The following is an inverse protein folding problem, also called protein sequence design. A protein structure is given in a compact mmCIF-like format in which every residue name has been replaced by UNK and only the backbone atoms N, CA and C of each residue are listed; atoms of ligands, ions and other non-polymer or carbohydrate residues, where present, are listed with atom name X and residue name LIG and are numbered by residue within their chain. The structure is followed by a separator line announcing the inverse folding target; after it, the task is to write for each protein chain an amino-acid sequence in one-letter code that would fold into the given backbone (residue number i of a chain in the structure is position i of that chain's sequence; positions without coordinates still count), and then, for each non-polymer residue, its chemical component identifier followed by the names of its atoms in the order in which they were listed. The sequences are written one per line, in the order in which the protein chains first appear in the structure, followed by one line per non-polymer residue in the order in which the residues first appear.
data_IF_767613370435
#
_entry.id   IF_767613370435
#
_cell.length_a   1.000
_cell.length_b   1.000
_cell.length_c   1.000
_cell.angle_alpha   90.00
_cell.angle_beta   90.00
_cell.angle_gamma   90.00
#
_symmetry.space_group_name_H-M   'P 1'
#
loop_
_entity.id
_entity.type
_entity.pdbx_description
1 polymer ?
#
# COMPACT_ATOMS: atom_id res chain seq x y z
N UNK A 1 -26.35 22.15 34.44
CA UNK A 1 -25.41 23.32 33.88
C UNK A 1 -24.13 23.26 33.74
N UNK A 2 -23.82 23.02 34.77
CA UNK A 2 -22.10 22.95 35.15
C UNK A 2 -21.33 22.35 34.19
N UNK A 3 -21.74 21.35 33.47
CA UNK A 3 -21.13 20.21 32.53
C UNK A 3 -20.93 20.60 31.13
N UNK A 4 -21.69 21.36 30.63
CA UNK A 4 -21.90 22.14 29.75
C UNK A 4 -20.88 23.28 29.16
N UNK A 5 -20.41 24.04 30.60
CA UNK A 5 -19.29 24.93 30.95
C UNK A 5 -17.82 24.67 30.56
N UNK A 6 -17.65 23.37 31.58
CA UNK A 6 -16.58 22.10 31.64
C UNK A 6 -15.95 22.24 30.08
N UNK A 7 -17.21 21.52 29.48
CA UNK A 7 -16.50 20.77 27.76
C UNK A 7 -16.26 22.19 26.73
N UNK A 8 -16.79 23.65 26.98
CA UNK A 8 -16.11 24.63 25.99
C UNK A 8 -15.20 25.21 26.26
N UNK A 9 -14.64 24.93 28.03
CA UNK A 9 -13.30 25.32 28.52
C UNK A 9 -12.04 24.36 27.62
N UNK A 10 -12.68 23.25 27.88
CA UNK A 10 -11.80 22.35 27.26
C UNK A 10 -11.01 22.41 25.74
N UNK A 11 -12.03 23.17 25.23
CA UNK A 11 -11.94 23.43 23.32
C UNK A 11 -11.24 24.83 23.30
N UNK A 12 -10.45 25.43 24.01
CA UNK A 12 -9.72 26.27 23.72
C UNK A 12 -8.32 26.54 24.90
N UNK A 13 -7.58 25.12 24.44
CA UNK A 13 -5.96 25.63 24.49
C UNK A 13 -5.82 26.77 23.59
N UNK A 14 -5.74 27.72 23.65
CA UNK A 14 -5.23 28.84 22.60
C UNK A 14 -4.02 28.60 23.35
N UNK A 15 -2.97 27.79 22.42
CA UNK A 15 -1.60 27.95 22.24
C UNK A 15 -0.99 29.14 23.14
N UNK A 16 0.09 29.37 24.27
CA UNK A 16 0.07 30.68 24.66
C UNK A 16 0.71 31.92 23.21
N UNK A 17 1.36 30.80 22.21
CA UNK A 17 1.47 31.35 20.87
C UNK A 17 0.47 32.27 20.51
N UNK A 18 -0.88 31.85 20.35
CA UNK A 18 -1.84 32.33 19.98
C UNK A 18 -1.90 33.97 20.60
N UNK A 19 -1.95 33.33 22.06
CA UNK A 19 -2.20 34.91 22.84
C UNK A 19 -1.18 35.64 22.45
N UNK A 20 -0.04 35.13 22.28
CA UNK A 20 1.52 36.12 21.97
C UNK A 20 0.70 37.09 20.48
N UNK A 21 0.08 35.82 19.59
CA UNK A 21 -0.03 36.84 18.33
C UNK A 21 -1.36 37.31 18.23
N UNK A 22 -2.18 37.93 18.81
CA UNK A 22 -3.25 38.95 19.03
C UNK A 22 -3.07 39.73 19.96
N UNK A 23 -1.73 40.21 21.02
CA UNK A 23 -1.38 40.61 21.98
C UNK A 23 -0.29 41.72 21.11
N UNK A 24 -0.39 41.32 19.68
CA UNK A 24 0.38 42.60 18.69
C UNK A 24 1.90 42.69 18.94
N UNK A 25 2.65 41.79 19.95
CA UNK A 25 3.66 41.99 19.76
C UNK A 25 5.10 40.64 18.99
N UNK A 26 3.97 40.20 17.60
CA UNK A 26 4.93 38.84 16.49
C UNK A 26 4.25 39.65 15.24
N UNK A 27 5.29 39.79 14.78
CA UNK A 27 5.62 40.37 13.29
C UNK A 27 4.29 39.56 12.36
N UNK A 28 3.79 40.12 10.97
CA UNK A 28 3.05 39.47 10.48
C UNK A 28 3.18 38.13 9.68
N UNK A 29 4.65 37.98 9.71
CA UNK A 29 4.56 36.78 9.38
C UNK A 29 4.39 35.25 10.40
N UNK A 30 4.93 35.51 11.45
CA UNK A 30 4.75 34.66 12.82
C UNK A 30 3.11 34.38 13.20
N UNK A 31 2.49 36.10 12.71
CA UNK A 31 0.79 35.55 12.61
C UNK A 31 0.74 34.47 11.71
N UNK A 32 0.40 34.71 10.19
CA UNK A 32 0.68 33.62 9.39
C UNK A 32 1.05 32.26 9.70
N UNK A 33 2.41 32.24 10.25
CA UNK A 33 2.89 31.03 10.47
C UNK A 33 1.80 30.28 11.44
N UNK A 34 1.65 31.08 12.61
CA UNK A 34 0.69 30.82 13.56
C UNK A 34 -0.72 29.79 13.13
N UNK A 35 -1.13 31.09 12.26
CA UNK A 35 -2.37 30.84 11.82
C UNK A 35 -2.01 29.08 10.43
N UNK A 36 -1.42 28.73 9.83
CA UNK A 36 -0.93 27.61 9.29
C UNK A 36 -0.60 26.63 10.20
N UNK A 37 -0.20 26.86 11.62
CA UNK A 37 -0.18 25.48 12.40
C UNK A 37 -1.88 25.61 12.82
N UNK A 38 -2.07 26.26 13.18
CA UNK A 38 -3.74 26.30 13.78
C UNK A 38 -4.77 24.98 12.27
N UNK A 39 -4.66 25.54 11.24
CA UNK A 39 -4.95 24.82 9.79
C UNK A 39 -4.10 23.19 9.72
N UNK A 40 -2.80 23.23 10.25
CA UNK A 40 -2.17 21.70 10.33
C UNK A 40 -3.09 20.92 10.85
N UNK A 41 -3.79 21.64 12.21
CA UNK A 41 -3.85 20.70 13.66
C UNK A 41 -5.21 20.46 13.43
N UNK A 42 -5.71 18.78 13.33
CA UNK A 42 -6.33 17.93 13.34
C UNK A 42 -7.39 17.93 14.58
N UNK A 43 -8.36 18.16 14.96
CA UNK A 43 -9.41 18.42 15.78
C UNK A 43 -10.19 17.19 15.70
N UNK A 44 -10.22 16.51 16.98
CA UNK A 44 -11.30 15.36 17.07
C UNK A 44 -12.20 15.71 17.55
N UNK A 45 -13.19 16.21 17.02
CA UNK A 45 -14.49 16.55 17.39
C UNK A 45 -15.58 15.42 17.72
N UNK A 46 -17.17 15.88 18.35
CA UNK A 46 -18.12 14.59 18.96
C UNK A 46 -18.96 14.75 17.68
N UNK A 47 -19.62 13.87 17.79
CA UNK A 47 -20.94 13.66 16.89
C UNK A 47 -21.73 15.01 16.53
N UNK A 48 -22.33 15.19 15.24
CA UNK A 48 -23.43 16.49 15.39
C UNK A 48 -24.24 16.32 16.28
N UNK A 49 -24.90 16.51 17.67
CA UNK A 49 -26.05 16.11 18.13
C UNK A 49 -26.61 16.98 18.34
N UNK A 50 -26.63 18.45 17.34
CA UNK A 50 -28.02 18.97 17.07
C UNK A 50 -28.69 18.70 15.85
N UNK A 51 -28.15 17.94 14.22
CA UNK A 51 -28.14 17.67 13.43
C UNK A 51 -28.69 16.26 13.31
N UNK A 52 -27.90 15.36 13.72
CA UNK A 52 -27.95 14.14 13.30
C UNK A 52 -29.46 12.94 14.56
N UNK A 53 -29.80 12.37 13.92
CA UNK A 53 -31.32 11.78 14.44
C UNK A 53 -31.44 10.57 14.60
N UNK A 54 -31.64 9.83 14.92
CA UNK A 54 -31.95 8.05 15.25
C UNK A 54 -32.13 7.69 13.30
N UNK A 55 -32.86 7.79 12.89
CA UNK A 55 -33.68 7.58 11.94
C UNK A 55 -32.80 8.05 10.48
N UNK A 56 -32.08 8.83 10.51
CA UNK A 56 -31.04 9.65 9.39
C UNK A 56 -29.86 8.20 9.91
N UNK A 57 -29.12 8.38 10.66
CA UNK A 57 -27.87 7.47 11.11
C UNK A 57 -28.50 6.20 10.56
N UNK A 58 -29.85 5.58 11.28
CA UNK A 58 -30.38 4.16 10.37
C UNK A 58 -30.81 4.05 9.12
N UNK A 59 -30.81 5.06 8.23
CA UNK A 59 -30.59 5.45 6.60
C UNK A 59 -29.76 5.50 5.82
N UNK A 60 -28.73 6.05 7.13
CA UNK A 60 -26.88 5.85 6.39
C UNK A 60 -26.50 4.60 6.47
N UNK A 61 -26.90 4.00 7.31
CA UNK A 61 -26.81 2.32 7.49
C UNK A 61 -26.67 1.69 6.31
N UNK A 62 -28.54 1.71 6.27
CA UNK A 62 -28.64 0.76 5.62
C UNK A 62 -28.57 1.10 3.90
N UNK A 63 -28.00 2.22 3.47
CA UNK A 63 -27.47 2.77 2.13
C UNK A 63 -26.39 2.00 1.88
N UNK A 64 -25.25 2.04 3.13
CA UNK A 64 -23.87 2.19 3.12
C UNK A 64 -23.96 0.27 3.18
N UNK A 65 -24.80 -0.74 3.75
CA UNK A 65 -24.85 -2.21 3.68
C UNK A 65 -25.50 -2.41 1.81
N UNK A 66 -26.34 -1.16 1.44
CA UNK A 66 -26.86 -1.47 0.10
C UNK A 66 -25.52 -1.40 -0.63
N UNK A 67 -24.91 -0.16 -0.76
CA UNK A 67 -23.82 -0.25 -1.42
C UNK A 67 -22.74 -0.94 -1.13
N UNK A 68 -22.31 -2.14 -0.31
CA UNK A 68 -21.73 -2.91 -0.10
C UNK A 68 -22.18 -4.32 -0.83
N UNK A 69 -22.98 -4.27 -0.66
CA UNK A 69 -23.67 -5.15 -1.55
C UNK A 69 -23.62 -5.17 -2.90
N UNK A 70 -23.48 -3.92 -3.61
CA UNK A 70 -23.44 -3.88 -5.16
C UNK A 70 -22.41 -3.93 -5.14
N UNK A 71 -21.19 -3.57 -4.69
CA UNK A 71 -19.47 -3.08 -4.30
C UNK A 71 -19.18 -4.53 -4.30
N UNK A 72 -19.33 -5.78 -4.03
CA UNK A 72 -19.20 -6.85 -3.44
C UNK A 72 -19.10 -7.74 -4.30
N UNK A 73 -20.77 -7.88 -5.81
CA UNK A 73 -20.46 -8.23 -7.30
C UNK A 73 -19.56 -8.04 -7.95
N UNK A 74 -19.27 -6.71 -7.96
CA UNK A 74 -18.06 -6.01 -8.89
C UNK A 74 -16.77 -6.69 -8.70
N UNK A 75 -16.10 -6.73 -7.15
CA UNK A 75 -14.86 -7.66 -6.35
C UNK A 75 -14.80 -8.57 -6.88
N UNK A 76 -15.88 -9.64 -6.50
CA UNK A 76 -15.92 -11.08 -6.45
C UNK A 76 -15.81 -11.57 -8.15
N UNK A 77 -16.45 -10.71 -9.27
CA UNK A 77 -15.85 -10.66 -10.34
C UNK A 77 -14.28 -10.03 -11.08
N UNK A 78 -13.98 -9.14 -9.96
CA UNK A 78 -12.66 -8.43 -10.67
C UNK A 78 -11.81 -9.54 -9.97
N UNK A 79 -11.89 -9.85 -8.57
CA UNK A 79 -11.08 -11.50 -8.25
C UNK A 79 -11.06 -12.11 -8.86
N UNK A 80 -12.11 -12.84 -9.34
CA UNK A 80 -11.54 -13.95 -10.28
C UNK A 80 -11.19 -13.49 -11.49
N UNK A 81 -11.18 -12.47 -12.19
CA UNK A 81 -10.51 -12.05 -13.38
C UNK A 81 -9.00 -11.92 -13.03
N UNK A 82 -8.32 -11.44 -12.30
CA UNK A 82 -7.32 -11.21 -11.76
C UNK A 82 -6.78 -12.91 -11.14
N UNK A 83 -7.61 -13.87 -11.01
CA UNK A 83 -7.05 -14.93 -10.49
C UNK A 83 -6.85 -15.72 -11.90
N UNK A 84 -7.81 -15.51 -12.77
CA UNK A 84 -7.43 -16.06 -14.28
C UNK A 84 -6.21 -15.56 -15.41
N UNK A 85 -6.18 -14.25 -15.18
CA UNK A 85 -5.21 -13.78 -15.53
C UNK A 85 -4.01 -14.24 -15.33
N UNK A 86 -3.70 -14.15 -13.71
CA UNK A 86 -2.25 -14.63 -13.12
C UNK A 86 -2.21 -16.15 -13.61
N UNK A 87 -2.79 -16.93 -13.25
CA UNK A 87 -3.13 -18.26 -13.91
C UNK A 87 -2.95 -18.40 -15.55
N UNK A 88 -3.19 -17.90 -16.16
CA UNK A 88 -2.79 -17.46 -17.95
C UNK A 88 -1.26 -17.05 -17.59
N UNK A 89 -0.67 -16.12 -17.00
CA UNK A 89 0.60 -16.03 -17.09
C UNK A 89 1.60 -16.90 -16.64
N UNK A 90 1.33 -17.66 -15.38
CA UNK A 90 2.04 -18.45 -15.15
C UNK A 90 2.15 -19.56 -15.62
N UNK A 91 1.29 -19.89 -16.69
CA UNK A 91 1.02 -21.18 -17.51
C UNK A 91 1.82 -20.68 -19.06
N UNK A 92 2.06 -19.35 -19.49
CA UNK A 92 2.97 -18.85 -20.62
C UNK A 92 4.53 -18.79 -20.07
N UNK A 93 4.63 -18.42 -18.29
CA UNK A 93 6.22 -18.56 -17.80
C UNK A 93 6.52 -20.13 -18.06
N UNK A 94 5.36 -21.13 -17.82
CA UNK A 94 6.26 -22.24 -17.51
C UNK A 94 6.73 -23.19 -19.15
N UNK A 95 5.41 -22.71 -20.00
CA UNK A 95 5.87 -22.99 -21.36
C UNK A 95 6.91 -22.48 -22.48
N UNK A 96 7.68 -21.30 -21.62
CA UNK A 96 8.74 -20.69 -21.91
C UNK A 96 9.63 -21.09 -21.47
N UNK A 97 9.74 -21.89 -19.94
CA UNK A 97 10.45 -22.23 -19.43
C UNK A 97 10.65 -23.95 -20.24
N UNK A 98 9.82 -24.20 -20.56
CA UNK A 98 9.73 -25.93 -20.94
C UNK A 98 11.11 -25.66 -22.71
N UNK A 99 10.12 -24.64 -23.28
CA UNK A 99 11.08 -24.05 -24.73
C UNK A 99 12.53 -23.84 -24.46
N UNK A 100 12.98 -23.60 -23.22
CA UNK A 100 14.30 -23.49 -23.04
C UNK A 100 15.16 -24.48 -22.25
N UNK A 101 14.34 -25.31 -21.66
CA UNK A 101 15.14 -26.59 -21.50
C UNK A 101 15.61 -27.07 -22.74
N UNK A 102 14.17 -27.57 -23.71
CA UNK A 102 14.04 -28.12 -24.84
C UNK A 102 15.39 -27.62 -26.17
N UNK A 103 15.84 -26.21 -26.42
CA UNK A 103 16.16 -25.91 -26.59
C UNK A 103 18.14 -25.51 -25.98
N UNK A 104 18.45 -25.98 -24.53
CA UNK A 104 19.35 -26.20 -23.86
C UNK A 104 20.05 -28.09 -24.11
N UNK A 105 19.01 -28.24 -24.26
CA UNK A 105 18.83 -30.02 -24.58
C UNK A 105 19.49 -30.87 -26.10
N UNK A 106 18.85 -29.41 -26.97
CA UNK A 106 19.17 -29.81 -28.43
C UNK A 106 20.81 -29.00 -28.64
N UNK A 107 21.36 -27.87 -27.92
CA UNK A 107 22.24 -27.91 -27.89
C UNK A 107 23.45 -28.38 -27.47
N UNK A 108 23.16 -29.08 -26.10
CA UNK A 108 23.97 -30.34 -25.30
C UNK A 108 24.40 -31.07 -26.36
N UNK A 109 23.14 -31.70 -27.05
CA UNK A 109 23.18 -33.02 -28.25
C UNK A 109 24.45 -32.25 -29.35
N UNK A 110 24.01 -31.20 -29.88
CA UNK A 110 25.12 -30.30 -31.01
C UNK A 110 26.58 -30.64 -30.56
N UNK A 111 27.21 -29.92 -29.24
CA UNK A 111 27.84 -29.85 -28.83
C UNK A 111 28.56 -30.87 -28.36
N UNK A 112 27.62 -32.26 -28.03
CA UNK A 112 28.23 -33.57 -27.94
C UNK A 112 29.01 -34.21 -29.42
N UNK A 113 27.90 -33.84 -30.12
CA UNK A 113 27.92 -34.29 -31.81
C UNK A 113 29.29 -33.57 -32.90
N UNK A 114 29.76 -31.89 -31.84
CA UNK A 114 31.00 -30.76 -32.15
C UNK A 114 32.02 -31.04 -31.70
N UNK A 115 32.91 -31.99 -32.11
CA UNK A 115 34.26 -31.81 -31.40
C UNK A 115 34.88 -30.64 -31.30
N UNK A 116 34.61 -30.37 -30.00
CA UNK A 116 35.43 -29.04 -29.28
C UNK A 116 35.66 -27.92 -30.18
N UNK A 117 34.64 -26.92 -29.69
CA UNK A 117 34.33 -25.29 -30.15
C UNK A 117 34.15 -24.31 -29.38
N UNK A 118 34.95 -23.54 -28.67
CA UNK A 118 34.49 -22.58 -28.42
C UNK A 118 33.84 -22.22 -27.06
N UNK A 119 34.66 -21.91 -25.61
CA UNK A 119 34.11 -20.86 -24.75
C UNK A 119 33.24 -19.78 -24.66
N UNK A 120 32.21 -20.16 -25.16
CA UNK A 120 30.99 -19.29 -25.04
C UNK A 120 30.52 -19.15 -23.95
N UNK A 121 30.46 -18.13 -23.31
CA UNK A 121 30.27 -17.90 -22.21
C UNK A 121 28.71 -18.13 -22.29
N UNK A 122 27.77 -18.13 -21.33
CA UNK A 122 26.18 -19.03 -21.05
C UNK A 122 25.57 -17.36 -21.82
N UNK A 123 24.82 -17.48 -22.65
CA UNK A 123 23.60 -16.51 -23.45
C UNK A 123 22.72 -16.86 -22.18
N UNK A 124 21.94 -15.39 -21.72
CA UNK A 124 20.70 -15.37 -21.11
C UNK A 124 19.99 -16.07 -21.53
N UNK A 125 19.69 -17.26 -20.55
CA UNK A 125 18.32 -17.91 -21.02
C UNK A 125 17.06 -16.66 -21.01
N UNK A 126 16.13 -17.47 -22.50
CA UNK A 126 14.64 -16.60 -22.54
C UNK A 126 13.73 -15.85 -21.56
N UNK A 127 13.89 -17.10 -20.45
CA UNK A 127 13.28 -16.71 -19.31
C UNK A 127 14.03 -16.06 -18.40
N UNK A 128 15.24 -15.65 -18.26
CA UNK A 128 15.54 -14.43 -17.22
C UNK A 128 15.29 -13.49 -18.08
N UNK A 129 15.18 -13.23 -19.39
CA UNK A 129 15.11 -11.98 -19.56
C UNK A 129 13.15 -11.37 -19.41
N UNK A 130 12.47 -12.47 -19.72
CA UNK A 130 11.12 -12.11 -19.52
C UNK A 130 10.55 -12.29 -17.95
N UNK A 131 11.73 -12.33 -17.18
CA UNK A 131 11.07 -12.40 -15.74
C UNK A 131 12.11 -11.16 -14.65
N UNK A 132 12.25 -10.60 -15.81
CA UNK A 132 13.08 -8.90 -15.32
C UNK A 132 11.93 -8.00 -15.40
N UNK A 133 11.04 -7.48 -14.37
CA UNK A 133 10.32 -5.94 -14.50
C UNK A 133 10.77 -5.20 -15.82
N UNK A 134 9.66 -4.72 -16.66
CA UNK A 134 9.83 -3.79 -17.44
C UNK A 134 9.56 -2.44 -16.61
N UNK A 135 10.75 -1.52 -16.72
CA UNK A 135 10.93 -0.71 -16.03
C UNK A 135 10.39 0.88 -16.24
N UNK A 136 9.94 0.78 -17.97
CA UNK A 136 9.41 2.05 -18.30
C UNK A 136 8.29 2.13 -17.81
N UNK A 137 7.57 3.43 -17.82
CA UNK A 137 6.29 4.19 -17.23
C UNK A 137 5.29 3.73 -18.26
N UNK A 138 4.14 4.41 -18.57
CA UNK A 138 3.09 4.50 -18.97
C UNK A 138 3.70 6.07 -19.92
N UNK A 139 3.74 6.22 -21.45
CA UNK A 139 4.47 7.65 -21.70
C UNK A 139 3.32 8.50 -21.47
N UNK A 140 4.02 9.65 -21.66
CA UNK A 140 3.05 10.97 -21.31
C UNK A 140 2.10 11.34 -22.09
N UNK A 141 1.69 10.62 -23.63
CA UNK A 141 0.78 10.10 -24.48
C UNK A 141 -0.17 9.17 -23.33
N UNK A 142 -0.30 8.86 -22.96
CA UNK A 142 -1.12 7.76 -21.71
C UNK A 142 -2.18 8.56 -20.98
N UNK A 143 -3.78 8.70 -21.42
CA UNK A 143 -4.36 9.63 -20.88
C UNK A 143 -5.46 9.19 -19.94
N UNK A 144 -5.43 9.82 -19.14
CA UNK A 144 -6.75 9.30 -17.78
C UNK A 144 -7.28 9.73 -18.39
N UNK A 145 -8.61 8.90 -18.04
CA UNK A 145 -9.83 8.24 -18.42
C UNK A 145 -10.29 9.53 -18.31
N UNK A 146 -11.19 10.99 -18.84
CA UNK A 146 -12.22 11.80 -18.83
C UNK A 146 -12.94 11.59 -18.58
N UNK A 147 -14.27 12.62 -17.85
CA UNK A 147 -15.31 12.03 -17.75
C UNK A 147 -16.96 12.59 -18.95
N UNK A 148 -15.60 13.73 -20.12
CA UNK A 148 -16.52 13.59 -21.07
C UNK A 148 -15.30 13.40 -22.11
N UNK A 149 -15.61 13.18 -23.66
CA UNK A 149 -15.11 12.96 -24.86
C UNK A 149 -14.19 14.10 -25.28
N UNK A 150 -13.33 14.13 -25.75
CA UNK A 150 -12.32 15.31 -26.25
C UNK A 150 -13.02 16.15 -27.15
N UNK A 151 -13.36 17.58 -27.45
CA UNK A 151 -13.70 18.56 -28.28
C UNK A 151 -12.95 18.37 -29.51
N UNK A 152 -13.17 18.46 -30.78
CA UNK A 152 -12.97 18.68 -32.08
C UNK A 152 -12.06 19.77 -32.36
N UNK A 153 -11.10 19.98 -32.65
CA UNK A 153 -10.23 21.13 -33.05
C UNK A 153 -10.08 22.03 -31.56
N UNK A 154 -10.44 21.39 -30.35
CA UNK A 154 -9.84 22.26 -28.70
C UNK A 154 -8.47 22.02 -29.15
N UNK A 155 -8.34 23.33 -29.00
CA UNK A 155 -6.47 23.61 -27.98
C UNK A 155 -6.71 24.70 -26.65
N UNK A 156 -5.98 24.34 -25.90
CA UNK A 156 -6.20 25.08 -24.69
C UNK A 156 -6.56 26.52 -24.84
N UNK A 157 -7.85 26.65 -24.13
CA UNK A 157 -7.81 28.16 -24.35
C UNK A 157 -8.70 28.66 -25.54
N UNK A 158 -8.73 27.59 -26.44
CA UNK A 158 -8.78 27.84 -28.52
C UNK A 158 -8.07 29.03 -28.70
N UNK A 159 -6.55 28.68 -28.28
CA UNK A 159 -5.64 29.44 -28.80
C UNK A 159 -4.85 30.80 -28.26
N UNK A 160 -5.42 31.47 -26.86
CA UNK A 160 -5.32 32.05 -25.89
C UNK A 160 -4.76 31.35 -25.20
N UNK A 161 -3.37 31.94 -25.26
CA UNK A 161 -1.48 30.97 -25.10
C UNK A 161 -1.70 32.38 -23.61
N UNK A 162 -1.59 31.61 -22.66
CA UNK A 162 -0.94 32.19 -21.05
C UNK A 162 -0.09 31.27 -20.52
N UNK A 163 1.01 32.06 -21.18
CA UNK A 163 2.46 31.15 -20.87
C UNK A 163 3.27 30.95 -19.63
N UNK A 164 2.13 32.10 -18.78
CA UNK A 164 2.68 31.55 -17.35
C UNK A 164 1.99 30.64 -16.52
N UNK A 165 1.05 29.37 -17.16
CA UNK A 165 0.22 28.50 -16.65
C UNK A 165 0.72 27.56 -16.93
N UNK A 166 1.63 27.43 -17.83
CA UNK A 166 2.23 26.37 -18.72
C UNK A 166 3.66 25.96 -17.96
N UNK A 167 4.14 26.75 -17.16
CA UNK A 167 5.28 26.34 -16.33
C UNK A 167 5.54 25.16 -15.64
N UNK A 168 6.31 24.13 -15.79
CA UNK A 168 6.70 23.48 -15.17
C UNK A 168 7.18 23.31 -13.70
N UNK A 169 6.61 23.04 -12.71
CA UNK A 169 6.56 23.19 -11.55
C UNK A 169 7.41 21.75 -10.58
N UNK A 170 8.16 22.14 -9.48
CA UNK A 170 8.46 21.12 -9.09
C UNK A 170 7.64 20.72 -7.93
N UNK A 171 7.90 19.12 -8.09
CA UNK A 171 7.16 18.38 -7.33
C UNK A 171 7.63 18.46 -5.17
N UNK A 172 6.77 18.41 -4.27
CA UNK A 172 7.21 18.60 -3.11
C UNK A 172 6.53 17.61 -2.23
N UNK A 173 7.31 16.34 -1.11
CA UNK A 173 8.40 16.78 -1.18
C UNK A 173 9.36 16.40 -2.37
N UNK A 174 11.02 16.51 -2.45
CA UNK A 174 11.52 16.04 -3.28
C UNK A 174 11.45 14.92 -2.96
N UNK A 175 11.37 13.66 -4.01
CA UNK A 175 11.35 12.26 -3.84
C UNK A 175 12.47 11.79 -3.75
N UNK A 176 12.52 10.98 -2.67
CA UNK A 176 14.27 9.70 -1.98
C UNK A 176 14.07 8.69 -1.78
N UNK A 177 14.98 7.55 -2.68
CA UNK A 177 14.13 6.21 -2.36
C UNK A 177 15.46 5.79 -1.63
N UNK A 178 15.28 4.53 -1.46
CA UNK A 178 16.51 3.64 -0.71
C UNK A 178 17.88 3.51 -1.36
N UNK A 179 17.18 2.99 -2.81
CA UNK A 179 18.00 2.84 -3.49
C UNK A 179 18.82 3.83 -4.46
N UNK A 180 18.66 5.10 -4.23
CA UNK A 180 19.30 6.02 -4.85
C UNK A 180 20.80 6.23 -3.81
N UNK A 181 20.64 5.72 -2.54
CA UNK A 181 22.25 5.43 -1.76
C UNK A 181 22.69 4.54 -2.33
N UNK A 182 22.67 3.59 -3.48
CA UNK A 182 23.24 2.85 -4.27
C UNK A 182 23.59 3.48 -5.49
N UNK A 183 22.78 4.02 -6.06
CA UNK A 183 22.99 4.69 -7.55
C UNK A 183 23.22 5.92 -7.88
N UNK A 184 23.82 6.67 -6.42
CA UNK A 184 24.18 8.03 -6.49
C UNK A 184 25.31 8.52 -5.67
N UNK A 185 25.39 7.19 -4.52
CA UNK A 185 26.66 7.25 -3.80
C UNK A 185 28.34 7.13 -4.17
N UNK A 186 28.08 6.32 -5.45
CA UNK A 186 29.88 5.89 -5.63
C UNK A 186 29.97 6.95 -6.77
N UNK A 187 29.25 7.89 -7.55
CA UNK A 187 29.66 9.06 -8.29
C UNK A 187 29.38 10.26 -8.44
N UNK A 188 29.50 11.57 -7.45
CA UNK A 188 29.37 13.09 -7.67
C UNK A 188 28.04 13.28 -6.98
N UNK A 189 28.10 13.45 -5.61
CA UNK A 189 27.00 14.06 -5.35
C UNK A 189 27.16 14.48 -3.83
N UNK A 190 27.88 13.80 -2.73
CA UNK A 190 28.47 14.05 -1.65
C UNK A 190 29.33 15.36 -1.29
N UNK A 191 28.06 16.66 -1.54
CA UNK A 191 28.72 17.82 -1.10
C UNK A 191 29.26 17.63 0.61
N UNK A 192 30.46 17.62 0.50
CA UNK A 192 31.53 17.28 1.80
C UNK A 192 31.75 18.87 1.17
N UNK A 193 31.35 19.86 2.30
CA UNK A 193 31.53 21.75 2.26
C UNK A 193 33.55 21.74 2.30
N UNK A 194 34.24 20.49 2.19
CA UNK A 194 35.55 20.64 1.97
C UNK A 194 35.72 20.55 0.37
N UNK A 195 36.42 21.51 -0.16
CA UNK A 195 36.38 21.43 -1.54
C UNK A 195 37.70 20.77 -2.23
N UNK A 196 37.19 19.44 -2.10
CA UNK A 196 38.68 18.53 -2.53
C UNK A 196 37.64 17.96 -4.12
N UNK A 197 38.60 18.13 -4.66
CA UNK A 197 37.98 17.30 -6.50
C UNK A 197 37.89 16.09 -5.93
N UNK A 198 36.31 15.30 -6.20
CA UNK A 198 36.21 13.95 -5.95
C UNK A 198 36.75 13.69 -7.64
N UNK A 199 37.95 12.67 -7.10
CA UNK A 199 37.94 12.04 -8.24
C UNK A 199 37.46 10.79 -8.58
N UNK A 200 37.08 10.82 -10.21
CA UNK A 200 36.20 9.71 -10.78
C UNK A 200 36.62 8.81 -10.01
N UNK A 201 35.95 7.95 -9.71
CA UNK A 201 35.68 6.68 -9.85
C UNK A 201 36.10 5.43 -10.93
N UNK A 202 36.94 4.86 -10.89
CA UNK A 202 37.63 4.18 -12.39
C UNK A 202 36.06 3.24 -12.81
N UNK A 203 35.70 3.80 -14.34
CA UNK A 203 34.89 3.26 -15.00
C UNK A 203 34.30 2.15 -14.83
N UNK A 204 35.59 1.47 -14.33
CA UNK A 204 35.59 -0.34 -14.76
C UNK A 204 34.61 -1.29 -13.42
N UNK A 205 34.34 -0.20 -12.50
CA UNK A 205 33.69 -0.84 -11.57
C UNK A 205 32.09 -1.93 -11.46
N UNK A 206 32.12 -2.94 -11.46
CA UNK A 206 31.44 -4.20 -11.82
C UNK A 206 29.68 -3.48 -11.15
N UNK A 207 29.57 -2.37 -10.90
CA UNK A 207 28.16 -1.83 -10.24
C UNK A 207 27.32 -0.80 -11.23
N UNK A 208 26.81 -1.80 -12.31
CA UNK A 208 25.91 -0.73 -13.17
C UNK A 208 24.21 -1.13 -12.45
N UNK A 209 23.85 0.55 -11.82
CA UNK A 209 22.72 0.52 -11.64
C UNK A 209 22.14 0.02 -13.06
N UNK A 210 20.87 -0.98 -13.05
CA UNK A 210 19.83 -1.44 -12.09
C UNK A 210 20.83 -2.88 -11.41
N UNK A 211 21.49 -3.27 -11.87
CA UNK A 211 22.76 -4.74 -11.87
C UNK A 211 23.47 -4.57 -10.49
N UNK A 212 22.89 -4.69 -9.19
CA UNK A 212 23.97 -4.98 -8.42
C UNK A 212 24.31 -5.91 -7.45
N UNK A 213 24.89 -6.01 -6.78
CA UNK A 213 25.89 -7.15 -6.08
C UNK A 213 24.94 -7.17 -5.17
N UNK A 214 24.55 -8.77 -4.47
CA UNK A 214 23.74 -9.33 -3.69
C UNK A 214 24.36 -8.49 -2.08
N UNK A 215 25.09 -8.32 -1.99
CA UNK A 215 25.79 -8.01 -0.69
C UNK A 215 25.64 -6.47 -0.34
N UNK A 216 24.91 -5.51 -1.67
CA UNK A 216 24.73 -4.52 -1.30
C UNK A 216 23.43 -4.23 -1.04
N UNK A 217 22.72 -5.42 -1.57
CA UNK A 217 21.49 -5.78 -1.57
C UNK A 217 21.30 -6.03 0.10
N UNK A 218 21.81 -7.00 0.53
CA UNK A 218 21.56 -7.18 1.99
C UNK A 218 21.81 -6.17 3.01
N UNK A 219 22.83 -5.52 3.11
CA UNK A 219 22.51 -4.15 3.62
C UNK A 219 21.86 -3.54 3.70
N UNK A 220 21.59 -3.12 2.33
CA UNK A 220 20.54 -2.11 2.24
C UNK A 220 18.80 -2.70 2.97
N UNK A 221 18.65 -3.95 2.92
CA UNK A 221 17.50 -4.79 3.49
C UNK A 221 17.60 -4.48 4.84
N UNK A 222 18.85 -5.03 5.19
CA UNK A 222 19.35 -5.16 7.09
C UNK A 222 18.97 -3.45 7.55
N UNK A 223 19.63 -2.46 6.66
CA UNK A 223 19.43 -1.22 7.24
C UNK A 223 17.87 -0.76 7.35
N UNK A 224 17.10 -1.12 5.78
CA UNK A 224 15.84 -0.51 6.01
C UNK A 224 14.62 -0.93 6.83
N UNK A 225 15.22 -2.45 7.19
CA UNK A 225 14.55 -3.02 8.56
C UNK A 225 14.81 -2.64 9.75
N UNK A 226 15.95 -2.16 10.15
CA UNK A 226 16.56 -1.48 11.29
C UNK A 226 15.33 -0.11 11.47
N UNK A 227 15.61 0.66 10.45
CA UNK A 227 15.02 1.96 10.09
C UNK A 227 13.47 2.18 10.54
N UNK A 228 12.38 1.17 9.50
CA UNK A 228 11.11 1.00 9.60
C UNK A 228 11.01 0.61 11.02
N UNK A 229 11.61 -0.36 11.49
CA UNK A 229 11.38 -0.68 13.21
C UNK A 229 11.11 0.28 13.74
N UNK A 230 12.18 1.40 13.91
CA UNK A 230 12.85 2.87 14.29
C UNK A 230 11.54 3.55 14.03
N UNK A 231 11.02 4.38 13.02
CA UNK A 231 10.42 4.86 12.54
C UNK A 231 9.15 4.48 13.27
N UNK A 232 8.66 3.23 13.58
CA UNK A 232 7.63 2.25 13.03
C UNK A 232 7.23 2.64 14.71
N UNK A 233 8.24 2.36 15.97
CA UNK A 233 8.34 2.21 17.25
C UNK A 233 8.10 3.56 18.08
N UNK A 234 8.46 4.52 17.08
CA UNK A 234 9.29 5.95 17.76
C UNK A 234 7.38 6.44 17.02
N UNK A 235 6.78 6.39 15.71
CA UNK A 235 5.71 6.73 15.74
C UNK A 235 4.64 6.67 16.31
N UNK A 236 4.10 5.01 16.82
CA UNK A 236 3.39 4.47 17.57
C UNK A 236 3.64 4.81 19.09
N UNK A 237 4.59 5.34 19.07
CA UNK A 237 4.74 5.93 20.59
C UNK A 237 4.55 7.56 21.07
N UNK A 238 4.39 8.20 20.19
CA UNK A 238 4.05 9.58 20.06
C UNK A 238 2.46 9.57 19.11
N UNK A 239 2.25 9.15 18.41
CA UNK A 239 0.76 9.07 17.53
C UNK A 239 -0.16 7.61 17.60
N UNK A 240 -0.17 6.90 18.86
CA UNK A 240 -1.17 6.05 19.03
C UNK A 240 -2.37 6.49 17.76
N UNK A 241 -2.22 5.42 16.58
CA UNK A 241 -3.96 5.26 16.21
C UNK A 241 -4.73 4.34 16.34
N UNK A 242 -5.89 4.20 16.03
CA UNK A 242 -6.86 3.02 16.42
C UNK A 242 -7.98 3.10 15.55
N UNK A 243 -8.77 2.22 15.24
CA UNK A 243 -9.97 1.81 14.30
C UNK A 243 -9.43 1.62 12.83
N UNK A 244 -10.40 1.78 11.90
CA UNK A 244 -9.89 1.48 10.68
C UNK A 244 -8.28 2.25 10.09
N UNK A 245 -8.22 3.56 10.20
CA UNK A 245 -7.04 3.81 10.05
C UNK A 245 -5.90 3.53 10.58
N UNK A 246 -5.86 3.14 11.82
CA UNK A 246 -4.77 2.33 12.60
C UNK A 246 -4.62 1.06 12.11
N UNK A 247 -5.30 0.35 11.86
CA UNK A 247 -5.51 -0.97 11.91
C UNK A 247 -4.90 -0.89 10.16
N UNK A 248 -5.59 -0.15 9.34
CA UNK A 248 -4.53 0.25 7.98
C UNK A 248 -3.00 0.51 8.25
N UNK A 249 -3.02 1.69 8.80
CA UNK A 249 -1.27 2.18 9.31
C UNK A 249 -0.72 0.61 9.49
N UNK A 250 -0.85 -0.21 10.84
CA UNK A 250 -0.42 -1.34 10.93
C UNK A 250 -0.18 -2.58 10.00
N UNK A 251 -1.40 -2.99 9.43
CA UNK A 251 -0.81 -3.83 7.99
C UNK A 251 -0.25 -2.98 7.09
N UNK A 252 -0.18 -2.17 7.02
CA UNK A 252 0.97 -1.47 5.63
C UNK A 252 2.22 -1.47 6.50
N UNK A 253 2.45 -1.14 7.77
CA UNK A 253 3.98 -1.55 8.55
C UNK A 253 4.21 -2.92 8.37
N UNK A 254 3.17 -3.36 8.90
CA UNK A 254 3.12 -5.11 8.80
C UNK A 254 3.86 -5.35 7.45
N UNK A 255 2.93 -5.17 6.34
CA UNK A 255 3.43 -5.66 5.11
C UNK A 255 5.32 -5.49 4.36
N UNK A 256 5.40 -4.07 4.94
CA UNK A 256 6.33 -3.22 4.19
C UNK A 256 7.42 -4.41 5.13
N UNK A 257 7.27 -4.71 6.67
CA UNK A 257 7.97 -5.44 7.26
C UNK A 257 8.40 -6.91 6.60
N UNK A 258 7.15 -7.59 6.43
CA UNK A 258 6.94 -8.65 5.75
C UNK A 258 8.05 -8.64 4.43
N UNK A 259 7.70 -8.03 3.51
CA UNK A 259 8.50 -7.73 2.05
C UNK A 259 9.90 -7.61 2.14
N UNK A 260 10.59 -7.04 3.88
CA UNK A 260 12.21 -6.80 3.33
C UNK A 260 12.51 -7.94 4.19
N UNK A 261 12.04 -8.84 5.09
CA UNK A 261 12.35 -10.26 5.83
C UNK A 261 12.06 -11.56 5.08
N UNK A 262 11.16 -10.95 3.69
CA UNK A 262 11.03 -12.21 2.74
C UNK A 262 12.05 -12.02 1.87
N UNK A 263 12.62 -10.93 1.81
CA UNK A 263 13.76 -10.32 1.07
C UNK A 263 15.52 -10.96 1.37
N UNK A 264 15.48 -10.74 2.42
CA UNK A 264 16.51 -11.62 3.29
C UNK A 264 16.54 -12.80 3.07
N UNK A 265 15.01 -13.34 3.02
CA UNK A 265 14.91 -15.01 3.21
C UNK A 265 15.25 -15.75 1.39
N UNK A 266 14.95 -14.72 0.70
CA UNK A 266 15.52 -15.08 -0.72
C UNK A 266 17.26 -15.00 -0.87
N UNK A 267 17.36 -14.42 0.15
CA UNK A 267 19.47 -14.26 -0.29
C UNK A 267 19.49 -15.24 0.21
N UNK A 268 19.53 -15.53 1.69
CA UNK A 268 19.93 -16.78 2.49
C UNK A 268 19.62 -18.18 1.74
N UNK A 269 18.57 -18.06 0.93
CA UNK A 269 18.42 -19.45 0.11
C UNK A 269 19.12 -19.45 -0.73
N UNK A 270 19.63 -18.10 -1.53
CA UNK A 270 20.80 -18.09 -2.49
C UNK A 270 21.87 -18.35 -2.13
N UNK A 271 22.26 -17.96 -0.95
CA UNK A 271 23.95 -18.17 -0.37
C UNK A 271 23.74 -19.68 0.50
N UNK A 272 22.91 -20.46 0.87
CA UNK A 272 22.74 -21.34 1.99
C UNK A 272 22.06 -22.82 0.99
N UNK A 273 23.18 -23.79 0.51
CA UNK A 273 22.76 -24.78 -0.53
C UNK A 273 21.95 -25.78 0.51
N UNK A 274 22.18 -25.95 1.56
CA UNK A 274 22.22 -27.10 2.74
C UNK A 274 20.12 -26.48 3.23
N UNK A 275 20.48 -24.79 3.32
CA UNK A 275 19.23 -24.36 3.86
C UNK A 275 17.82 -24.58 2.93
N UNK A 276 18.56 -24.28 1.75
CA UNK A 276 17.96 -24.31 0.17
C UNK A 276 16.99 -25.56 0.08
N UNK A 277 17.76 -26.68 0.05
CA UNK A 277 16.76 -27.70 -0.17
C UNK A 277 16.21 -28.71 1.17
N UNK A 278 16.88 -28.17 2.64
CA UNK A 278 15.94 -28.24 3.91
C UNK A 278 14.40 -27.53 3.58
N UNK A 279 14.52 -25.73 2.94
CA UNK A 279 13.04 -25.48 2.84
C UNK A 279 12.38 -26.29 1.59
N UNK A 280 12.95 -26.54 0.69
CA UNK A 280 12.27 -26.70 -0.45
C UNK A 280 11.73 -28.22 -0.09
N UNK A 281 12.27 -28.90 0.62
CA UNK A 281 11.92 -30.97 1.12
C UNK A 281 10.82 -30.26 2.28
N UNK A 282 10.43 -29.39 3.16
CA UNK A 282 9.99 -29.01 4.42
C UNK A 282 9.80 -30.32 4.88
N UNK A 283 10.73 -30.63 5.30
CA UNK A 283 11.22 -31.53 6.32
C UNK A 283 10.70 -31.05 7.51
N UNK A 284 9.38 -32.16 8.13
CA UNK A 284 9.32 -31.85 9.46
C UNK A 284 8.25 -30.52 10.17
N UNK A 285 8.21 -29.77 8.69
CA UNK A 285 7.06 -28.73 8.63
C UNK A 285 7.99 -27.52 8.75
N UNK A 286 9.49 -27.70 8.37
CA UNK A 286 11.00 -26.30 8.55
C UNK A 286 10.57 -25.37 8.06
N UNK A 287 9.51 -25.72 6.88
CA UNK A 287 9.31 -24.00 5.56
C UNK A 287 8.42 -23.15 6.86
N UNK A 288 7.43 -23.96 7.45
CA UNK A 288 6.06 -23.56 7.79
C UNK A 288 6.67 -22.39 9.58
N UNK A 289 7.58 -22.99 9.74
CA UNK A 289 8.18 -23.27 11.12
C UNK A 289 9.54 -21.54 10.94
N UNK A 290 9.81 -21.57 9.54
CA UNK A 290 11.09 -20.46 9.49
C UNK A 290 10.45 -19.37 8.96
N UNK A 291 9.31 -19.76 7.89
CA UNK A 291 8.39 -18.26 7.76
C UNK A 291 7.90 -17.98 8.88
N UNK A 292 7.32 -18.59 9.82
CA UNK A 292 6.63 -17.81 11.21
C UNK A 292 7.51 -17.48 11.99
N UNK A 293 8.92 -18.30 12.13
CA UNK A 293 9.79 -17.33 12.73
C UNK A 293 10.47 -16.45 12.43
N UNK A 294 10.13 -15.89 11.03
CA UNK A 294 10.31 -14.58 10.43
C UNK A 294 9.40 -13.94 10.43
N UNK A 295 8.39 -14.28 10.91
CA UNK A 295 7.21 -13.15 10.74
C UNK A 295 6.47 -12.88 9.58
N UNK A 296 6.75 -14.04 8.47
CA UNK A 296 6.17 -14.23 6.92
C UNK A 296 4.79 -14.68 7.08
N UNK A 297 4.08 -14.46 8.34
CA UNK A 297 2.66 -15.30 8.06
C UNK A 297 1.39 -14.35 7.27
N UNK A 298 0.61 -14.78 7.09
CA UNK A 298 -0.63 -14.58 6.22
C UNK A 298 -1.16 -13.30 6.65
N UNK A 299 -1.89 -12.49 5.70
CA UNK A 299 -2.90 -10.71 6.54
C UNK A 299 -3.95 -11.65 6.15
N UNK A 300 -4.51 -12.16 7.61
CA UNK A 300 -6.07 -12.00 7.63
C UNK A 300 -6.98 -11.01 7.22
N UNK A 301 -7.55 -10.90 6.51
CA UNK A 301 -8.57 -9.89 6.13
C UNK A 301 -10.14 -10.68 6.62
N UNK A 302 -10.65 -10.39 7.73
CA UNK A 302 -12.09 -10.69 8.12
C UNK A 302 -12.48 -11.02 6.91
N UNK A 303 -14.16 -12.13 6.77
CA UNK A 303 -14.39 -12.09 5.70
C UNK A 303 -15.54 -11.11 5.54
N UNK A 304 -15.77 -10.45 4.73
CA UNK A 304 -17.04 -9.75 3.72
C UNK A 304 -18.26 -10.12 4.64
N UNK A 305 -18.32 -9.37 5.56
CA UNK A 305 -19.83 -10.12 6.10
C UNK A 305 -21.15 -10.15 5.07
N UNK A 306 -20.86 -10.84 4.04
CA UNK A 306 -22.08 -11.72 3.40
C UNK A 306 -22.83 -12.56 4.20
N UNK A 307 -23.69 -11.69 5.21
CA UNK A 307 -24.87 -12.72 5.91
C UNK A 307 -25.80 -13.60 4.87
N UNK A 308 -25.38 -13.75 3.90
CA UNK A 308 -26.19 -14.68 2.88
C UNK A 308 -25.83 -16.04 3.19
N UNK A 309 -24.79 -16.65 4.15
CA UNK A 309 -24.62 -18.29 4.80
C UNK A 309 -25.39 -18.49 5.74
N UNK A 310 -25.70 -17.43 6.54
CA UNK A 310 -27.03 -17.52 7.67
C UNK A 310 -28.13 -18.05 7.37
N UNK A 311 -28.62 -17.80 6.36
CA UNK A 311 -29.92 -17.97 5.33
C UNK A 311 -30.10 -19.49 4.61
N UNK A 312 -30.05 -20.61 5.66
CA UNK A 312 -30.60 -21.22 5.06
C UNK A 312 -31.56 -21.48 5.28
N UNK A 313 -32.73 -21.37 4.91
CA UNK A 313 -34.24 -21.08 4.71
C UNK A 313 -34.68 -22.13 5.89
N UNK A 314 -34.92 -21.82 7.27
CA UNK A 314 -35.58 -22.35 8.05
C UNK A 314 -36.90 -22.24 7.99
N UNK A 315 -37.69 -23.40 7.34
CA UNK A 315 -39.31 -23.64 7.70
C UNK A 315 -40.21 -22.73 7.44
N UNK A 316 -40.67 -21.95 6.78
CA UNK A 316 -41.35 -21.07 6.28
C UNK A 316 -42.91 -21.70 7.62
N UNK A 317 -43.31 -21.13 8.35
CA UNK A 317 -44.04 -21.10 9.36
C UNK A 317 -45.06 -20.12 8.78
N UNK A 318 -46.42 -20.81 8.23
CA UNK A 318 -47.03 -20.10 7.28
C UNK A 318 -47.85 -19.66 8.57
N UNK A 319 -47.85 -18.48 9.34
CA UNK A 319 -49.61 -18.02 10.27
C UNK A 319 -50.83 -18.11 9.21
N UNK A 320 -51.93 -18.49 9.96
CA UNK A 320 -53.18 -18.66 9.75
C UNK A 320 -54.02 -17.71 9.32
N UNK A 321 -53.37 -16.00 9.74
CA UNK A 321 -54.26 -15.00 9.15
C UNK A 321 -53.45 -14.61 8.27
N UNK A 322 -53.71 -14.88 6.87
CA UNK A 322 -53.50 -14.36 5.42
C UNK A 322 -52.60 -12.95 5.34
N UNK A 323 -52.20 -12.14 6.59
CA UNK A 323 -51.31 -11.27 5.83
C UNK A 323 -49.82 -11.48 5.97
N UNK A 324 -49.36 -11.20 4.47
CA UNK A 324 -47.99 -11.33 4.20
C UNK A 324 -47.28 -9.56 4.96
N UNK A 325 -46.91 -10.11 5.74
CA UNK A 325 -45.60 -8.47 6.12
C UNK A 325 -44.71 -9.49 5.68
N UNK A 326 -44.33 -8.47 4.46
CA UNK A 326 -42.61 -8.85 3.61
C UNK A 326 -41.79 -8.92 5.41
N UNK A 327 -41.51 -9.41 4.93
CA UNK A 327 -40.06 -9.73 6.05
C UNK A 327 -39.25 -8.77 5.45
N UNK A 328 -39.04 -7.31 5.96
CA UNK A 328 -37.64 -6.71 6.45
C UNK A 328 -36.72 -7.60 6.80
N UNK A 329 -35.38 -7.86 5.38
CA UNK A 329 -34.62 -8.96 5.82
C UNK A 329 -34.06 -7.91 7.03
N UNK A 330 -33.28 -8.67 8.08
CA UNK A 330 -32.89 -8.33 9.14
C UNK A 330 -31.16 -8.80 8.99
N UNK A 331 -30.64 -7.40 8.50
CA UNK A 331 -29.13 -7.79 7.47
C UNK A 331 -28.12 -7.20 8.43
N UNK A 332 -28.85 -6.45 10.19
CA UNK A 332 -28.08 -6.39 11.05
C UNK A 332 -27.97 -7.54 11.39
N UNK A 333 -26.11 -7.44 12.18
CA UNK A 333 -25.98 -8.40 12.87
C UNK A 333 -26.76 -8.79 14.49
N UNK A 334 -27.10 -9.79 14.22
CA UNK A 334 -28.27 -9.68 15.63
C UNK A 334 -27.63 -9.19 17.08
N UNK A 335 -27.92 -8.21 17.15
CA UNK A 335 -27.30 -7.34 18.22
C UNK A 335 -27.43 -7.54 19.46
N UNK A 336 -26.57 -8.45 20.66
CA UNK A 336 -27.20 -8.66 22.04
C UNK A 336 -27.06 -7.02 22.98
N UNK A 337 -28.52 -6.93 23.59
CA UNK A 337 -28.81 -6.02 24.22
C UNK A 337 -27.40 -5.13 24.96
N UNK A 338 -26.51 -5.88 25.20
CA UNK A 338 -25.24 -5.44 26.02
C UNK A 338 -24.35 -4.52 24.80
N UNK A 339 -24.60 -5.12 23.27
CA UNK A 339 -23.78 -4.34 22.05
C UNK A 339 -24.12 -2.93 21.29
N UNK A 340 -24.56 -2.06 22.64
CA UNK A 340 -24.35 -0.80 22.58
C UNK A 340 -23.23 0.19 22.34
N UNK A 341 -23.30 0.80 21.97
CA UNK A 341 -22.49 2.07 21.56
C UNK A 341 -21.73 2.79 22.92
N UNK A 342 -20.55 3.47 23.53
CA UNK A 342 -20.41 3.77 25.01
C UNK A 342 -20.73 5.35 24.57
N UNK A 343 -22.19 5.92 24.01
CA UNK A 343 -22.50 7.07 24.05
C UNK A 343 -23.76 7.36 24.16
N UNK A 344 -24.42 8.28 24.76
CA UNK A 344 -25.68 8.41 24.62
C UNK A 344 -26.89 8.16 23.41
N UNK A 345 -27.50 7.29 23.24
CA UNK A 345 -28.30 7.10 22.18
C UNK A 345 -28.59 8.15 21.28
N UNK A 346 -29.08 8.36 20.24
CA UNK A 346 -29.17 9.64 19.17
C UNK A 346 -30.77 9.87 19.54
N UNK A 347 -30.64 11.21 19.52
CA UNK A 347 -32.22 11.62 19.66
C UNK A 347 -33.47 11.32 18.54
N UNK A 348 -34.48 10.86 18.99
CA UNK A 348 -35.22 10.17 18.31
C UNK A 348 -36.37 11.10 17.29
N UNK A 349 -36.71 12.46 18.73
CA UNK A 349 -37.52 13.95 17.85
C UNK A 349 -36.59 15.15 17.57
#
# INVERSE_FOLDING_TARGET
MLQRRLTTLLQKRQTAAGYMASAGKVGSEEKWAHAAMEYIYEKKHVNDGNKKRQHDVQLERRVAAAFDRYAAHGEAVFEARLARLNARMTEALEAVRALDRRAAALEAERRATAAAADDAAPASTLIEECVLLHTEQPPGSFQRPALAPPLAGYEPGYALDVPQLRSQQAEYPAVHRPTDDLQFRGGGGGATDDGGFAAAAEPDSYHQFPYVETYALEDLTAQYEKKLDGLHGALRLHMPLTGVEGEGWEAYVALQRKALRRQRLLIDLAQQGDFAERFERNEDGFRDAELARRGLLPLRVEGEEDGADAAAPTTRHKRKDGRKKAAYNNFEEHYHFAQVPAYEPFRVM
#
